data_IF_216651233958
#
_entry.id   IF_216651233958
#
_cell.length_a   1.000
_cell.length_b   1.000
_cell.length_c   1.000
_cell.angle_alpha   90.00
_cell.angle_beta   90.00
_cell.angle_gamma   90.00
#
_symmetry.space_group_name_H-M   'P 1'
#
loop_
_entity.id
_entity.type
_entity.pdbx_description
1 polymer ?
#
# COMPACT_ATOMS: atom_id res chain seq x y z
N UNK A 1 28.25 -7.21 -64.30
CA UNK A 1 27.77 -7.63 -62.96
C UNK A 1 26.98 -6.73 -61.86
N UNK A 2 26.16 -6.81 -61.58
CA UNK A 2 25.34 -6.00 -60.92
C UNK A 2 25.17 -6.78 -59.33
N UNK A 3 25.84 -5.33 -58.32
CA UNK A 3 26.12 -5.56 -56.85
C UNK A 3 24.79 -5.41 -56.07
N UNK A 4 24.16 -6.12 -55.06
CA UNK A 4 22.92 -5.60 -54.85
C UNK A 4 23.69 -6.17 -53.22
N UNK A 5 23.61 -4.43 -52.43
CA UNK A 5 24.07 -4.10 -51.04
C UNK A 5 22.68 -4.63 -50.56
N UNK A 6 22.44 -5.09 -49.69
CA UNK A 6 20.80 -5.89 -48.56
C UNK A 6 21.40 -5.29 -47.56
N UNK A 7 20.86 -4.13 -47.06
CA UNK A 7 21.19 -3.59 -46.00
C UNK A 7 19.88 -3.95 -44.95
N UNK A 8 20.47 -5.08 -43.90
CA UNK A 8 19.61 -5.68 -42.76
C UNK A 8 19.38 -4.06 -41.94
N UNK A 9 18.11 -4.00 -41.77
CA UNK A 9 17.81 -2.70 -40.62
C UNK A 9 17.33 -3.64 -39.42
N UNK A 10 18.12 -4.14 -38.63
CA UNK A 10 17.77 -4.11 -37.02
C UNK A 10 16.72 -3.37 -36.45
N UNK A 11 15.61 -3.50 -36.55
CA UNK A 11 14.63 -3.38 -35.51
C UNK A 11 15.02 -3.31 -34.19
N UNK A 12 15.08 -2.62 -33.55
CA UNK A 12 15.22 -2.53 -32.28
C UNK A 12 13.91 -2.16 -31.44
N UNK A 13 13.11 -2.75 -31.33
CA UNK A 13 11.83 -2.23 -30.74
C UNK A 13 11.97 -2.32 -29.15
N UNK A 14 12.10 -0.86 -28.43
CA UNK A 14 12.15 -0.40 -27.41
C UNK A 14 10.61 -1.03 -26.78
N UNK A 15 10.44 -2.11 -26.12
CA UNK A 15 9.16 -2.07 -25.53
C UNK A 15 9.57 -1.29 -24.10
N UNK A 16 8.83 -0.11 -24.23
CA UNK A 16 8.61 0.33 -23.24
C UNK A 16 7.88 0.00 -22.42
N UNK A 17 8.26 -0.54 -21.17
CA UNK A 17 7.77 -1.07 -19.91
C UNK A 17 6.49 0.24 -19.33
N UNK A 18 5.30 -0.30 -20.08
CA UNK A 18 4.40 0.28 -19.28
C UNK A 18 4.51 -0.38 -17.86
N UNK A 19 5.15 0.38 -16.98
CA UNK A 19 4.92 -0.02 -15.35
C UNK A 19 3.74 0.92 -15.11
N UNK A 20 3.03 -0.01 -14.47
CA UNK A 20 2.03 0.63 -13.94
C UNK A 20 2.08 1.28 -12.82
N UNK A 21 2.02 2.28 -12.51
CA UNK A 21 2.48 2.98 -11.53
C UNK A 21 2.26 2.48 -10.37
N UNK A 22 2.87 2.31 -10.05
CA UNK A 22 3.17 1.56 -8.08
C UNK A 22 2.31 2.10 -7.70
N UNK A 23 1.54 1.27 -6.59
CA UNK A 23 0.55 1.74 -5.73
C UNK A 23 1.34 2.73 -4.53
N UNK A 24 0.66 3.77 -4.37
CA UNK A 24 1.04 4.65 -3.22
C UNK A 24 0.26 4.61 -1.94
N UNK A 25 0.59 3.99 -0.89
CA UNK A 25 0.29 3.13 0.13
C UNK A 25 1.58 4.19 0.97
N UNK A 26 2.38 4.42 0.88
CA UNK A 26 3.54 5.48 1.63
C UNK A 26 2.76 6.61 2.08
N UNK A 27 2.47 7.11 2.64
CA UNK A 27 2.04 7.81 3.90
C UNK A 27 1.43 7.64 5.43
N UNK A 28 1.01 9.34 5.51
CA UNK A 28 -0.12 8.81 6.82
C UNK A 28 -1.20 8.98 6.38
N UNK A 29 -1.99 8.36 7.75
CA UNK A 29 -3.37 7.75 7.15
C UNK A 29 -4.31 7.86 8.81
N UNK A 30 -5.52 8.34 8.38
CA UNK A 30 -6.49 8.36 9.17
C UNK A 30 -7.70 7.83 9.86
N UNK A 31 -8.41 7.27 10.34
CA UNK A 31 -9.15 6.37 10.03
C UNK A 31 -10.53 7.58 10.41
N UNK A 32 -11.14 7.02 8.87
CA UNK A 32 -12.87 7.44 8.52
C UNK A 32 -14.05 6.84 8.50
N UNK A 33 -15.19 7.09 8.90
CA UNK A 33 -15.13 8.71 9.55
C UNK A 33 -14.64 9.18 10.92
N UNK A 34 -14.43 9.78 11.35
CA UNK A 34 -14.12 10.28 12.57
C UNK A 34 -14.63 9.75 14.07
N UNK A 35 -14.33 8.75 14.71
CA UNK A 35 -15.19 8.31 16.25
C UNK A 35 -14.56 8.54 17.27
N UNK A 36 -14.71 9.13 18.36
CA UNK A 36 -14.43 9.12 19.53
C UNK A 36 -12.80 8.46 20.04
N UNK A 37 -12.56 7.32 19.56
CA UNK A 37 -11.48 6.95 19.33
C UNK A 37 -10.97 7.62 18.07
N UNK A 38 -9.30 7.69 17.75
CA UNK A 38 -8.55 8.37 17.01
C UNK A 38 -7.43 6.84 16.51
N UNK A 39 -7.46 7.09 15.23
CA UNK A 39 -6.42 5.45 14.87
C UNK A 39 -5.71 6.41 13.30
N UNK A 40 -4.30 6.31 13.00
CA UNK A 40 -3.51 6.25 12.55
C UNK A 40 -2.73 5.33 12.02
N UNK A 41 -2.87 5.43 10.78
CA UNK A 41 -1.43 4.32 10.46
C UNK A 41 -0.63 4.63 9.35
N UNK A 42 0.98 4.49 9.75
CA UNK A 42 1.72 5.42 8.78
C UNK A 42 2.43 4.10 7.74
N UNK A 43 2.44 4.28 7.08
CA UNK A 43 3.14 3.51 6.08
C UNK A 43 4.32 3.59 5.05
N UNK A 44 5.36 3.27 5.25
CA UNK A 44 6.40 4.07 4.43
C UNK A 44 6.83 2.29 4.16
N UNK A 45 8.01 2.78 2.93
CA UNK A 45 8.32 1.17 2.10
C UNK A 45 9.75 1.22 2.43
N UNK A 46 10.16 -0.17 2.30
CA UNK A 46 11.69 -0.40 2.73
C UNK A 46 12.18 -1.34 2.22
N UNK A 47 12.49 -1.10 0.74
CA UNK A 47 13.04 -2.11 -0.11
C UNK A 47 11.80 -2.37 -0.97
N UNK A 48 11.69 -3.81 -0.84
CA UNK A 48 10.29 -4.52 -1.63
C UNK A 48 9.17 -4.25 -0.50
N UNK A 49 9.39 -4.24 0.63
CA UNK A 49 8.76 -4.65 1.67
C UNK A 49 7.96 -2.74 2.15
N UNK A 50 6.79 -3.21 2.69
CA UNK A 50 6.62 -1.63 3.86
C UNK A 50 6.65 -2.20 5.12
N UNK A 51 7.14 -0.98 5.66
CA UNK A 51 6.69 -1.40 7.46
C UNK A 51 5.28 -0.08 7.72
N UNK A 52 4.52 -1.01 8.26
CA UNK A 52 3.11 -0.09 8.33
C UNK A 52 3.51 -0.08 10.30
N UNK A 53 2.96 0.89 10.67
CA UNK A 53 2.84 1.41 12.32
C UNK A 53 1.25 1.78 12.23
N UNK A 54 0.58 1.10 13.77
CA UNK A 54 -0.53 1.61 13.68
C UNK A 54 -0.73 1.93 15.32
N UNK A 55 -1.56 3.07 15.20
CA UNK A 55 -1.36 4.33 16.28
C UNK A 55 -2.77 4.15 16.80
N UNK A 56 -3.38 4.02 17.74
CA UNK A 56 -4.61 4.02 18.28
C UNK A 56 -4.90 4.50 19.98
N UNK A 57 -5.40 5.76 19.88
CA UNK A 57 -6.32 6.65 21.04
C UNK A 57 -7.87 6.22 20.99
N UNK A 58 -7.47 5.89 22.70
CA UNK A 58 -9.23 5.40 23.07
C UNK A 58 -9.70 6.64 23.10
N UNK A 59 -9.43 7.88 23.43
CA UNK A 59 -10.22 9.31 22.87
C UNK A 59 -9.05 10.17 22.80
N UNK A 60 -9.09 11.16 21.99
CA UNK A 60 -8.27 12.33 21.64
C UNK A 60 -7.51 12.90 22.25
N UNK A 61 -7.83 12.80 23.91
CA UNK A 61 -7.23 13.20 24.71
C UNK A 61 -6.12 12.80 25.73
N UNK A 62 -6.13 10.98 25.08
CA UNK A 62 -5.44 9.70 25.97
C UNK A 62 -4.23 9.48 25.32
N UNK A 63 -3.57 9.06 26.23
CA UNK A 63 -1.89 8.93 25.63
C UNK A 63 -2.25 7.57 24.36
N UNK A 64 -1.53 7.46 23.32
CA UNK A 64 -1.34 7.00 22.66
C UNK A 64 -1.27 5.45 22.71
N UNK A 65 -2.28 4.40 22.26
CA UNK A 65 -1.11 3.07 22.03
C UNK A 65 -0.68 2.51 20.65
N UNK A 66 0.14 1.62 20.84
CA UNK A 66 0.15 1.07 19.30
C UNK A 66 -0.73 -0.28 19.77
N UNK A 67 -1.67 -0.32 18.53
CA UNK A 67 -2.53 -1.58 18.31
C UNK A 67 -1.80 -2.69 17.74
N UNK A 68 -1.42 -3.87 18.56
CA UNK A 68 -1.30 -4.87 18.23
C UNK A 68 -1.81 -5.78 16.57
N UNK A 69 -3.24 -5.50 16.67
CA UNK A 69 -3.49 -5.51 15.48
C UNK A 69 -2.54 -5.71 14.34
N UNK A 70 -2.21 -4.79 14.09
CA UNK A 70 -1.89 -4.15 12.66
C UNK A 70 -0.71 -3.24 11.93
N UNK A 71 0.29 -3.59 13.22
CA UNK A 71 2.07 -2.66 13.36
C UNK A 71 2.68 -4.29 12.98
N UNK A 72 3.10 -3.81 11.89
CA UNK A 72 4.63 -5.14 11.05
C UNK A 72 5.02 -4.75 9.85
N UNK A 73 5.81 -5.66 9.41
CA UNK A 73 6.40 -5.67 7.90
C UNK A 73 5.01 -6.28 7.18
N UNK A 74 4.97 -5.82 6.16
CA UNK A 74 3.55 -6.11 4.66
C UNK A 74 4.50 -6.09 3.43
N UNK A 75 4.23 -6.61 2.73
CA UNK A 75 4.68 -7.52 1.33
C UNK A 75 3.09 -6.77 0.20
N UNK A 76 3.58 -6.54 -0.59
CA UNK A 76 2.67 -6.14 -1.86
C UNK A 76 2.10 -7.28 -2.09
N UNK A 77 0.69 -7.71 -2.54
CA UNK A 77 0.36 -8.80 -3.47
C UNK A 77 -1.21 -8.81 -4.07
N UNK A 78 -0.90 -8.99 -5.42
CA UNK A 78 -1.94 -8.81 -6.51
C UNK A 78 -2.97 -7.41 -5.33
N UNK A 79 -1.99 -6.13 -5.80
CA UNK A 79 -3.43 -5.12 -4.75
C UNK A 79 -3.49 -4.54 -3.72
N UNK A 80 -2.73 -5.53 -2.98
CA UNK A 80 -3.23 -5.04 -1.19
C UNK A 80 -2.16 -5.31 -1.05
N UNK A 81 -1.47 -4.74 0.74
CA UNK A 81 -0.51 -4.90 1.43
C UNK A 81 -1.03 -6.16 2.45
N UNK A 82 -0.07 -7.50 2.27
CA UNK A 82 -0.47 -8.55 3.14
C UNK A 82 0.84 -8.21 4.54
N UNK A 83 0.32 -8.27 5.62
CA UNK A 83 1.12 -8.86 6.85
C UNK A 83 2.29 -10.19 6.79
N UNK A 84 2.92 -10.48 6.83
CA UNK A 84 4.34 -11.10 6.70
C UNK A 84 4.10 -12.55 7.78
N UNK A 85 3.53 -11.32 9.03
CA UNK A 85 3.54 -12.35 10.16
C UNK A 85 1.79 -12.77 10.34
N UNK A 86 1.04 -11.95 9.39
CA UNK A 86 -0.51 -12.40 9.69
C UNK A 86 -1.07 -12.14 7.84
N UNK A 87 -2.22 -13.19 7.44
CA UNK A 87 -3.10 -13.10 6.27
C UNK A 87 -4.04 -12.79 6.68
N UNK A 88 -4.66 -12.20 8.03
CA UNK A 88 -6.04 -11.96 8.65
C UNK A 88 -6.33 -10.86 7.73
N UNK A 89 -5.30 -9.69 8.03
CA UNK A 89 -5.41 -8.29 7.57
C UNK A 89 -4.45 -7.92 6.58
N UNK A 90 -5.41 -7.10 5.65
CA UNK A 90 -5.46 -7.02 4.20
C UNK A 90 -5.61 -5.14 4.16
N UNK A 91 -4.28 -4.71 3.57
CA UNK A 91 -5.07 -2.87 3.26
C UNK A 91 -4.74 -2.78 1.98
N UNK A 92 -6.01 -2.30 1.48
CA UNK A 92 -6.22 -1.73 -0.30
C UNK A 92 -6.45 -0.39 -0.66
N UNK A 93 -5.84 0.13 -1.26
CA UNK A 93 -5.93 1.46 -1.48
C UNK A 93 -7.24 1.19 -2.53
N UNK A 94 -8.66 2.04 -2.19
CA UNK A 94 -9.88 2.42 -3.15
C UNK A 94 -9.11 2.96 -4.15
N UNK A 95 -8.19 4.22 -3.65
CA UNK A 95 -7.63 5.43 -4.70
C UNK A 95 -6.47 6.16 -3.78
N UNK A 96 -5.72 6.98 -4.58
CA UNK A 96 -4.41 7.44 -3.88
C UNK A 96 -4.70 8.44 -2.35
N UNK A 97 -5.94 8.32 -2.54
CA UNK A 97 -6.03 9.21 -0.85
C UNK A 97 -7.18 8.28 0.07
N UNK A 98 -7.76 7.34 -0.42
CA UNK A 98 -8.49 6.10 0.44
C UNK A 98 -7.58 4.89 0.44
N UNK A 99 -7.70 4.59 1.80
CA UNK A 99 -7.29 2.97 1.90
C UNK A 99 -8.42 2.62 2.68
N UNK A 100 -8.27 0.95 2.56
CA UNK A 100 -9.21 0.51 3.67
C UNK A 100 -8.65 -0.67 4.22
N UNK A 101 -8.37 -0.72 5.54
CA UNK A 101 -7.79 -2.17 6.42
C UNK A 101 -8.64 -2.97 6.34
N UNK A 102 -9.07 -4.47 6.05
CA UNK A 102 -10.04 -5.61 6.18
C UNK A 102 -9.16 -6.24 7.25
N UNK A 103 -10.30 -6.50 7.97
CA UNK A 103 -9.95 -8.03 9.01
C UNK A 103 -10.51 -8.82 8.86
N UNK A 104 -10.17 -10.36 8.31
CA UNK A 104 -11.11 -11.35 7.49
C UNK A 104 -11.18 -11.93 8.65
N UNK A 105 -10.75 -12.13 9.53
CA UNK A 105 -11.25 -13.10 11.15
C UNK A 105 -12.06 -12.49 11.60
N UNK A 106 -12.34 -11.26 11.92
CA UNK A 106 -13.64 -10.44 12.80
C UNK A 106 -14.50 -9.77 11.85
N UNK A 107 -14.62 -9.67 10.51
CA UNK A 107 -15.48 -9.39 9.49
C UNK A 107 -15.31 -7.72 9.50
N UNK A 108 -14.25 -7.05 10.32
CA UNK A 108 -13.70 -5.86 10.72
C UNK A 108 -12.83 -5.02 9.23
N UNK A 109 -13.95 -4.12 9.11
CA UNK A 109 -13.50 -2.76 7.93
C UNK A 109 -13.18 -1.67 8.48
N UNK A 110 -12.13 -1.32 8.60
CA UNK A 110 -11.87 0.42 8.58
C UNK A 110 -11.09 1.12 7.45
N UNK A 111 -11.72 2.19 6.59
CA UNK A 111 -11.27 3.12 6.53
C UNK A 111 -10.53 3.71 6.83
N UNK A 112 -9.56 4.38 5.85
CA UNK A 112 -8.87 5.92 6.31
C UNK A 112 -8.63 6.78 5.13
N UNK A 113 -8.28 8.32 5.16
CA UNK A 113 -8.54 8.90 4.26
C UNK A 113 -6.26 9.35 4.67
N UNK A 114 -5.94 9.99 4.09
CA UNK A 114 -4.32 10.33 3.47
C UNK A 114 -4.62 11.54 4.28
N UNK A 115 -3.49 12.01 5.04
CA UNK A 115 -2.77 12.80 5.65
C UNK A 115 -2.06 13.36 4.57
N UNK A 116 -2.43 14.77 4.44
CA UNK A 116 -1.60 15.90 3.77
C UNK A 116 -0.59 16.44 4.40
#
# INVERSE_FOLDING_TARGET
MKKIFSIFTIFLALTACSQTPAPDFPGEWKQVPETDSLRKLTISKQGDDYQIKDEFWLNKNNTERTSSAASGIAEYDHEVLKYKDSQQIELKLTDPTHLTLTDKESDAVIQFEKIN
#
